data_IF_746663043503
#
_entry.id   IF_746663043503
#
_cell.length_a   1.000
_cell.length_b   1.000
_cell.length_c   1.000
_cell.angle_alpha   90.00
_cell.angle_beta   90.00
_cell.angle_gamma   90.00
#
_symmetry.space_group_name_H-M   'P 1'
#
loop_
_entity.id
_entity.type
_entity.pdbx_description
1 polymer ?
#
# COMPACT_ATOMS: atom_id res chain seq x y z
N UNK A 1 -4.88 -6.06 2.20
CA UNK A 1 -6.17 -6.27 2.76
C UNK A 1 -6.26 -7.49 3.65
N UNK A 2 -6.36 -8.95 2.90
CA UNK A 2 -6.70 -9.84 3.63
C UNK A 2 -5.40 -10.04 4.26
N UNK A 3 -4.53 -10.14 4.12
CA UNK A 3 -3.35 -10.45 5.33
C UNK A 3 -3.78 -9.41 6.47
N UNK A 4 -3.94 -8.56 6.61
CA UNK A 4 -4.41 -7.75 7.50
C UNK A 4 -5.17 -8.24 8.42
N UNK A 5 -6.46 -8.82 7.53
CA UNK A 5 -7.75 -9.17 8.71
C UNK A 5 -7.30 -10.77 9.17
N UNK A 6 -6.14 -11.53 8.36
CA UNK A 6 -5.90 -12.80 8.50
C UNK A 6 -4.92 -13.09 10.10
N UNK A 7 -4.10 -11.43 9.74
CA UNK A 7 -3.37 -11.23 10.89
C UNK A 7 -3.54 -10.59 12.01
N UNK A 8 -4.47 -10.30 11.99
CA UNK A 8 -5.81 -9.52 13.30
C UNK A 8 -6.17 -10.47 14.17
N UNK A 9 -7.03 -12.11 13.25
CA UNK A 9 -7.50 -12.70 13.67
C UNK A 9 -6.48 -13.64 14.18
N UNK A 10 -5.39 -13.89 13.69
CA UNK A 10 -4.19 -14.50 14.23
C UNK A 10 -3.39 -13.74 15.87
N UNK A 11 -3.93 -12.81 15.83
CA UNK A 11 -3.64 -12.38 16.96
C UNK A 11 -4.43 -12.36 18.20
N UNK A 12 -5.97 -12.82 18.00
CA UNK A 12 -6.45 -12.34 18.52
C UNK A 12 -6.83 -13.91 19.08
N UNK A 13 -6.57 -15.06 18.34
CA UNK A 13 -6.40 -16.53 18.59
C UNK A 13 -5.28 -16.95 19.35
N UNK A 14 -3.92 -15.83 19.58
CA UNK A 14 -2.78 -16.06 20.60
C UNK A 14 -3.04 -15.53 21.76
N UNK A 15 -3.93 -14.58 21.92
CA UNK A 15 -4.17 -14.38 23.29
C UNK A 15 -5.31 -15.22 23.90
N UNK A 16 -6.52 -15.89 22.72
CA UNK A 16 -7.59 -16.92 23.36
C UNK A 16 -6.83 -18.10 24.07
N UNK A 17 -6.02 -18.37 23.31
CA UNK A 17 -4.70 -19.78 23.82
C UNK A 17 -4.25 -19.18 24.91
N UNK A 18 -3.68 -18.03 25.23
CA UNK A 18 -3.07 -17.68 26.25
C UNK A 18 -3.77 -17.50 27.60
N UNK A 19 -5.23 -16.87 28.00
CA UNK A 19 -6.25 -17.21 28.40
C UNK A 19 -6.32 -18.47 28.60
N UNK A 20 -6.72 -19.42 27.75
CA UNK A 20 -7.21 -20.50 28.37
C UNK A 20 -5.76 -21.31 28.99
N UNK A 21 -4.74 -21.28 28.50
CA UNK A 21 -3.19 -22.16 29.65
C UNK A 21 -3.28 -21.13 30.73
N UNK A 22 -3.11 -20.11 30.97
CA UNK A 22 -3.25 -19.12 32.10
C UNK A 22 -4.49 -20.10 33.18
N UNK A 23 -5.68 -19.92 32.49
CA UNK A 23 -7.55 -20.48 33.73
C UNK A 23 -6.65 -21.99 33.68
N UNK A 24 -5.94 -22.78 32.77
CA UNK A 24 -5.96 -24.06 33.07
C UNK A 24 -4.93 -24.69 33.23
N UNK A 25 -4.06 -24.26 32.93
CA UNK A 25 -2.07 -24.29 33.85
C UNK A 25 -2.22 -25.77 32.95
N UNK A 26 -2.53 -26.16 32.01
CA UNK A 26 -2.38 -27.45 31.69
C UNK A 26 -2.50 -27.07 29.97
N UNK A 27 -1.55 -27.67 29.25
CA UNK A 27 -1.72 -27.61 27.89
C UNK A 27 -1.97 -29.40 27.48
N UNK A 28 -2.84 -29.56 26.80
CA UNK A 28 -3.36 -30.73 25.86
C UNK A 28 -2.14 -31.10 24.55
N UNK A 29 -1.20 -31.64 24.40
CA UNK A 29 -0.15 -32.05 23.74
C UNK A 29 -0.10 -33.59 23.61
N UNK A 30 -1.04 -33.49 22.19
CA UNK A 30 -2.08 -35.06 21.97
C UNK A 30 -2.42 -35.55 22.74
N UNK A 31 -2.66 -37.04 23.64
CA UNK A 31 -3.34 -37.64 24.52
C UNK A 31 -2.90 -37.19 25.91
N UNK A 32 -2.01 -36.92 26.07
CA UNK A 32 -1.43 -36.39 27.22
C UNK A 32 -1.06 -34.86 27.98
N UNK A 33 -1.90 -34.96 28.98
CA UNK A 33 -1.83 -33.76 30.03
C UNK A 33 -0.41 -33.43 30.24
N UNK A 34 0.05 -32.33 29.62
CA UNK A 34 1.16 -32.22 30.76
C UNK A 34 0.82 -31.20 31.57
N UNK A 35 0.71 -31.30 32.99
CA UNK A 35 0.39 -30.01 33.78
C UNK A 35 1.66 -29.20 34.45
N UNK A 36 1.72 -28.26 33.83
CA UNK A 36 2.57 -26.93 34.03
C UNK A 36 2.63 -26.33 35.56
N UNK A 37 1.76 -26.57 36.53
CA UNK A 37 1.59 -26.24 37.82
C UNK A 37 2.75 -26.81 38.65
N UNK A 38 3.23 -27.97 38.14
CA UNK A 38 4.82 -28.18 39.11
C UNK A 38 5.94 -27.79 38.89
N UNK A 39 5.74 -27.41 37.62
CA UNK A 39 7.18 -26.60 37.26
C UNK A 39 7.46 -25.86 37.72
N UNK A 40 7.39 -24.44 38.35
CA UNK A 40 7.60 -23.29 39.01
C UNK A 40 7.41 -22.08 37.61
N UNK A 41 8.79 -21.27 37.46
CA UNK A 41 8.78 -20.51 36.33
C UNK A 41 9.06 -20.78 35.36
N UNK A 42 8.70 -22.27 34.91
CA UNK A 42 8.79 -22.72 33.33
C UNK A 42 7.17 -22.82 32.97
N UNK A 43 6.48 -22.60 33.66
CA UNK A 43 5.10 -21.88 32.76
C UNK A 43 5.11 -20.75 32.20
N UNK A 44 6.02 -20.06 32.66
CA UNK A 44 6.29 -18.54 32.03
C UNK A 44 6.68 -18.64 30.69
N UNK A 45 7.55 -19.29 30.33
CA UNK A 45 7.63 -19.29 29.43
C UNK A 45 7.20 -19.43 27.63
N UNK A 46 6.22 -20.82 27.82
CA UNK A 46 4.87 -20.66 26.94
C UNK A 46 4.25 -19.57 26.57
N UNK A 47 3.73 -18.65 28.01
CA UNK A 47 2.83 -17.49 27.89
C UNK A 47 3.57 -16.18 27.72
N UNK A 48 5.11 -15.62 28.05
CA UNK A 48 5.90 -15.02 27.25
C UNK A 48 5.60 -15.09 25.82
N UNK A 49 5.99 -16.63 25.08
CA UNK A 49 6.02 -16.60 23.56
C UNK A 49 4.74 -16.76 23.15
N UNK A 50 3.76 -16.51 23.30
CA UNK A 50 2.18 -16.58 23.19
C UNK A 50 1.85 -14.69 23.19
N UNK A 51 2.39 -14.07 24.17
CA UNK A 51 2.43 -12.87 24.66
C UNK A 51 2.95 -11.63 23.20
N UNK A 52 4.02 -12.70 23.59
CA UNK A 52 5.12 -11.07 22.04
C UNK A 52 4.38 -11.73 20.92
N UNK A 53 4.18 -13.13 20.63
CA UNK A 53 3.47 -13.66 18.99
C UNK A 53 2.33 -12.70 19.05
N UNK A 54 1.17 -12.88 19.86
CA UNK A 54 -0.12 -12.13 19.58
C UNK A 54 0.39 -10.45 19.42
N UNK A 55 1.33 -9.79 20.09
CA UNK A 55 1.62 -8.29 19.84
C UNK A 55 2.00 -8.07 18.62
N UNK A 56 3.45 -8.92 18.23
CA UNK A 56 3.98 -8.47 16.68
C UNK A 56 2.73 -9.06 16.10
N UNK A 57 2.12 -10.07 15.92
CA UNK A 57 0.72 -9.98 14.72
C UNK A 57 -0.01 -8.98 14.88
N UNK A 58 -0.93 -8.26 16.06
CA UNK A 58 -1.09 -7.10 16.06
C UNK A 58 -0.91 -6.18 15.12
N UNK A 59 0.11 -5.71 16.06
CA UNK A 59 1.38 -4.69 15.31
C UNK A 59 1.85 -4.81 13.55
N UNK A 60 1.62 -6.36 13.11
CA UNK A 60 1.55 -6.19 11.58
C UNK A 60 -0.23 -5.98 11.26
N UNK A 61 -0.53 -6.51 11.55
CA UNK A 61 -2.42 -5.90 10.87
C UNK A 61 -2.88 -4.51 11.48
N UNK A 62 -2.05 -3.86 12.47
CA UNK A 62 -2.19 -1.96 12.44
C UNK A 62 -1.42 -1.21 11.61
N UNK A 63 -0.08 -2.27 11.24
CA UNK A 63 1.16 -1.22 10.66
C UNK A 63 0.47 -1.06 9.08
N UNK A 64 0.33 0.60 9.13
CA UNK A 64 0.23 0.88 8.43
C UNK A 64 1.23 0.45 6.97
N UNK A 65 0.52 -0.12 5.98
CA UNK A 65 1.44 -0.04 4.52
C UNK A 65 1.72 0.98 4.43
N UNK A 66 3.06 1.16 5.12
CA UNK A 66 3.91 2.61 4.36
C UNK A 66 3.40 2.78 2.83
N UNK A 67 2.43 3.94 2.10
CA UNK A 67 1.92 4.26 1.47
C UNK A 67 3.17 4.29 0.25
N UNK A 68 3.34 3.20 -0.18
CA UNK A 68 4.58 3.30 -1.47
C UNK A 68 3.74 4.74 -2.18
N UNK A 69 3.68 5.95 -2.05
CA UNK A 69 2.96 7.19 -3.08
C UNK A 69 3.53 6.67 -4.34
N UNK A 70 2.04 6.07 -4.38
CA UNK A 70 1.47 5.51 -5.64
C UNK A 70 1.88 6.85 -6.48
N UNK A 71 3.03 7.17 -7.07
CA UNK A 71 3.71 8.14 -7.73
C UNK A 71 2.44 8.01 -9.35
N UNK A 72 1.67 9.33 -9.86
CA UNK A 72 1.17 8.99 -10.72
C UNK A 72 2.23 8.85 -12.20
N UNK A 73 1.67 7.75 -12.36
CA UNK A 73 2.12 7.34 -13.57
C UNK A 73 2.61 7.95 -14.98
N UNK A 74 1.55 9.03 -15.24
CA UNK A 74 1.47 10.46 -15.53
C UNK A 74 1.71 11.27 -14.84
N UNK A 75 2.08 12.55 -15.61
CA UNK A 75 2.19 13.87 -14.84
C UNK A 75 1.62 14.94 -16.11
N UNK A 76 1.11 15.87 -15.75
CA UNK A 76 0.55 17.17 -16.96
C UNK A 76 1.09 18.31 -16.48
N UNK A 77 0.78 19.12 -18.02
CA UNK A 77 1.76 20.26 -17.51
C UNK A 77 0.49 21.10 -18.68
N UNK A 78 -0.27 22.36 -17.70
CA UNK A 78 -1.33 22.80 -17.97
C UNK A 78 -0.93 23.83 -19.14
N UNK A 79 -0.03 24.09 -19.11
CA UNK A 79 0.32 25.51 -20.62
C UNK A 79 0.82 24.48 -21.72
N UNK A 80 1.48 23.54 -21.58
CA UNK A 80 1.77 22.62 -22.79
C UNK A 80 0.36 21.95 -23.23
N UNK A 81 -0.37 21.67 -22.19
CA UNK A 81 -1.48 20.64 -22.60
C UNK A 81 -1.11 18.93 -22.48
N UNK A 82 0.05 18.59 -22.34
CA UNK A 82 0.88 16.90 -22.44
C UNK A 82 1.18 16.38 -21.51
N UNK A 83 0.96 14.89 -21.83
CA UNK A 83 1.28 14.12 -20.47
C UNK A 83 2.37 13.82 -20.25
N UNK A 84 3.29 13.79 -19.65
CA UNK A 84 4.63 13.34 -19.78
C UNK A 84 4.92 12.09 -18.52
N UNK A 85 5.93 11.04 -18.68
CA UNK A 85 5.84 10.21 -17.67
C UNK A 85 6.95 10.69 -16.72
N UNK A 86 5.89 10.07 -15.60
CA UNK A 86 6.89 10.33 -14.00
C UNK A 86 8.55 10.06 -14.31
N UNK A 87 8.66 8.68 -14.96
CA UNK A 87 9.93 8.83 -15.32
C UNK A 87 10.96 9.62 -15.67
N UNK A 88 10.24 9.99 -16.75
CA UNK A 88 10.83 10.83 -17.88
C UNK A 88 11.56 12.31 -16.95
N UNK A 89 11.00 12.67 -16.30
CA UNK A 89 10.65 13.45 -15.68
C UNK A 89 11.07 13.97 -13.98
N UNK A 90 10.87 12.82 -13.66
CA UNK A 90 11.42 12.70 -12.08
C UNK A 90 12.92 12.92 -11.79
N UNK A 91 13.98 12.55 -12.68
CA UNK A 91 15.59 13.40 -12.73
C UNK A 91 15.49 14.74 -12.81
N UNK A 92 14.21 15.57 -13.48
CA UNK A 92 13.90 17.12 -14.01
C UNK A 92 13.64 18.03 -13.12
N UNK A 93 13.27 17.46 -11.77
CA UNK A 93 12.68 18.05 -10.87
C UNK A 93 10.95 18.09 -10.89
N UNK A 94 10.46 17.47 -12.04
CA UNK A 94 9.34 17.45 -12.35
C UNK A 94 9.22 18.69 -13.22
N UNK A 95 10.00 19.69 -13.62
CA UNK A 95 9.89 20.27 -15.04
C UNK A 95 9.66 20.01 -15.85
N UNK A 96 8.52 20.64 -16.95
CA UNK A 96 8.38 20.33 -18.32
C UNK A 96 9.87 20.67 -19.06
N UNK A 97 9.87 20.23 -20.36
CA UNK A 97 11.36 20.40 -20.69
C UNK A 97 10.57 21.52 -22.03
N UNK A 98 9.36 21.05 -22.70
CA UNK A 98 9.10 22.68 -23.63
C UNK A 98 8.92 23.82 -22.59
N UNK A 99 8.19 24.22 -21.61
CA UNK A 99 7.85 25.53 -20.85
C UNK A 99 8.65 25.60 -19.93
N UNK A 100 9.77 24.94 -19.28
CA UNK A 100 9.93 25.22 -17.95
C UNK A 100 9.23 25.51 -16.67
N UNK A 101 8.47 25.27 -16.95
CA UNK A 101 7.48 25.39 -15.97
C UNK A 101 7.19 23.88 -14.77
N UNK A 102 6.69 23.90 -13.61
CA UNK A 102 6.52 22.65 -12.84
C UNK A 102 5.04 21.92 -13.34
N UNK A 103 5.34 20.49 -13.52
CA UNK A 103 4.53 19.56 -13.66
C UNK A 103 3.26 19.51 -12.67
N UNK A 104 1.70 19.49 -12.97
CA UNK A 104 1.07 18.76 -11.75
C UNK A 104 0.81 17.83 -12.05
N UNK A 105 0.78 16.91 -10.49
CA UNK A 105 0.04 16.01 -10.69
C UNK A 105 -1.12 15.75 -11.32
N UNK A 106 -1.96 14.85 -12.05
CA UNK A 106 -2.94 15.00 -12.77
C UNK A 106 -4.12 13.79 -12.42
N UNK A 107 -4.59 13.67 -11.73
CA UNK A 107 -6.04 13.06 -11.08
C UNK A 107 -6.95 12.76 -11.27
N UNK A 108 -7.22 13.32 -12.81
CA UNK A 108 -8.54 13.46 -13.60
C UNK A 108 -8.71 12.05 -13.79
N UNK A 109 -8.46 10.93 -13.46
CA UNK A 109 -9.53 9.79 -14.01
C UNK A 109 -9.16 9.34 -15.13
N UNK A 110 -9.45 8.64 -16.21
CA UNK A 110 -9.91 7.97 -17.50
C UNK A 110 -9.32 9.07 -18.36
N UNK A 111 -8.84 10.61 -18.14
CA UNK A 111 -8.40 11.22 -19.60
C UNK A 111 -7.06 10.90 -19.53
N UNK A 112 -6.36 10.94 -19.01
CA UNK A 112 -5.07 10.39 -19.52
C UNK A 112 -5.14 9.17 -20.51
N UNK A 113 -5.61 7.86 -20.39
CA UNK A 113 -5.86 6.95 -20.86
C UNK A 113 -6.19 7.50 -22.03
N UNK A 114 -7.27 8.05 -22.76
CA UNK A 114 -7.77 8.48 -23.56
C UNK A 114 -7.04 9.36 -24.96
N UNK A 115 -5.82 10.46 -23.61
CA UNK A 115 -5.38 11.48 -24.73
C UNK A 115 -3.72 10.71 -24.37
N UNK A 116 -3.14 10.59 -23.78
CA UNK A 116 -1.75 10.36 -23.90
C UNK A 116 -1.18 9.34 -24.64
N UNK A 117 -2.13 7.76 -25.64
CA UNK A 117 -1.36 7.19 -26.66
C UNK A 117 -1.76 8.03 -28.15
N UNK A 118 -2.07 9.21 -27.87
CA UNK A 118 -2.71 10.58 -29.27
C UNK A 118 -1.27 10.80 -29.37
N UNK A 119 -0.86 11.39 -28.43
CA UNK A 119 0.19 12.65 -28.15
C UNK A 119 1.21 12.04 -29.21
N UNK A 120 1.87 10.81 -29.08
CA UNK A 120 3.07 10.83 -30.37
C UNK A 120 2.41 10.64 -31.74
N UNK A 121 0.78 10.85 -31.90
CA UNK A 121 0.35 10.64 -33.42
C UNK A 121 0.58 12.12 -34.11
N UNK A 122 1.16 12.43 -34.87
CA UNK A 122 1.45 13.52 -35.53
C UNK A 122 0.39 14.14 -35.61
N UNK A 123 -0.28 15.44 -35.64
CA UNK A 123 -1.81 16.04 -35.41
C UNK A 123 -1.97 16.26 -36.89
N UNK A 124 -2.91 15.70 -37.55
CA UNK A 124 -3.38 15.78 -39.00
C UNK A 124 -2.72 17.64 -39.27
N UNK A 125 -1.76 18.23 -39.57
CA UNK A 125 -2.05 19.89 -39.61
C UNK A 125 -3.30 20.37 -40.11
N UNK A 126 -4.11 21.17 -39.49
CA UNK A 126 -5.28 21.87 -39.28
C UNK A 126 -5.10 22.89 -40.57
N UNK A 127 -5.87 22.33 -41.97
CA UNK A 127 -5.84 23.53 -42.87
C UNK A 127 -6.33 24.76 -42.50
N UNK A 128 -5.90 25.88 -41.87
CA UNK A 128 -6.82 27.26 -41.75
C UNK A 128 -7.43 27.39 -42.90
N UNK A 129 -8.85 27.52 -42.35
CA UNK A 129 -9.96 28.01 -43.77
C UNK A 129 -9.96 29.00 -43.05
N UNK A 130 -9.53 29.87 -44.62
CA UNK A 130 -9.16 31.60 -44.70
C UNK A 130 -11.01 32.13 -44.65
N UNK A 131 -11.01 32.28 -43.44
CA UNK A 131 -12.36 33.07 -43.45
C UNK A 131 -12.99 34.46 -44.15
N UNK A 132 -13.45 34.27 -45.13
CA UNK A 132 -13.77 35.34 -46.34
C UNK A 132 -14.36 36.59 -45.76
N UNK A 133 -14.12 37.63 -45.36
CA UNK A 133 -14.85 38.81 -44.95
C UNK A 133 -16.15 39.03 -45.91
N UNK A 134 -17.10 39.29 -45.25
CA UNK A 134 -18.04 40.04 -46.32
C UNK A 134 -18.26 41.39 -45.61
#
# INVERSE_FOLDING_TARGET
MLDRIASFLTGIMCFLYLINFTVHKHVKIGEKYIKFDDAGILWALPATVFLIAGICFFYLAFRSEKSIKRYPEYMWCADCSKFYRYEDVKDTDQICPDCGKKLTEYNDGDYWKRNAPHQGAKTPKIKKRKFKKR
#
